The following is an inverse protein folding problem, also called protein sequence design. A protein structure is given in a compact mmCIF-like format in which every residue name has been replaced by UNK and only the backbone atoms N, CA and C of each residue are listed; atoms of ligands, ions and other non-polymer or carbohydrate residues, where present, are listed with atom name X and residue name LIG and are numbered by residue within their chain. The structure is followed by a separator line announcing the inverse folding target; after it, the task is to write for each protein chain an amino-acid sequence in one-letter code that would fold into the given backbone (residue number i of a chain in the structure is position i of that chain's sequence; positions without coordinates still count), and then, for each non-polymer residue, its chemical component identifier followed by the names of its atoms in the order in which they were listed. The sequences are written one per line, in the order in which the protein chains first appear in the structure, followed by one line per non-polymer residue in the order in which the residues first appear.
data_IF_027922170541
#
_entry.id   IF_027922170541
#
_cell.length_a   1.000
_cell.length_b   1.000
_cell.length_c   1.000
_cell.angle_alpha   90.00
_cell.angle_beta   90.00
_cell.angle_gamma   90.00
#
_symmetry.space_group_name_H-M   'P 1'
#
loop_
_entity.id
_entity.type
_entity.pdbx_description
1 polymer ?
#
# COMPACT_ATOMS: atom_id res chain seq x y z
N UNK A 1 -0.84 10.66 -14.89
CA UNK A 1 -1.08 11.66 -13.82
C UNK A 1 -1.77 11.53 -12.57
N UNK A 2 -1.49 11.30 -10.86
CA UNK A 2 -1.76 10.95 -9.73
C UNK A 2 -2.49 11.84 -9.46
N UNK A 3 -2.66 12.92 -9.67
CA UNK A 3 -3.98 13.72 -9.50
C UNK A 3 -5.38 13.09 -9.77
N UNK A 4 -5.24 12.17 -10.83
CA UNK A 4 -6.65 11.20 -10.92
C UNK A 4 -7.14 9.82 -9.85
N UNK A 5 -5.51 9.14 -8.54
CA UNK A 5 -5.82 8.34 -7.85
C UNK A 5 -6.93 8.90 -7.07
N UNK A 6 -6.92 9.98 -6.42
CA UNK A 6 -7.96 10.39 -5.79
C UNK A 6 -7.48 10.03 -4.11
N UNK A 7 -8.28 10.64 -3.53
CA UNK A 7 -8.33 10.35 -1.74
C UNK A 7 -8.39 11.79 -1.32
N UNK A 8 -9.47 12.09 -0.26
CA UNK A 8 -9.19 12.62 1.20
C UNK A 8 -8.35 12.79 2.24
N UNK A 9 -8.30 11.19 2.60
CA UNK A 9 -6.74 11.60 3.09
C UNK A 9 -5.72 10.30 2.72
N UNK A 10 -4.61 9.85 3.31
CA UNK A 10 -3.68 8.82 2.82
C UNK A 10 -4.37 7.23 2.69
N UNK A 11 -5.39 7.07 3.47
CA UNK A 11 -5.85 5.40 3.30
C UNK A 11 -6.34 5.57 2.31
N UNK A 12 -7.29 6.33 2.00
CA UNK A 12 -8.00 6.39 0.54
C UNK A 12 -7.08 6.83 -0.29
N UNK A 13 -5.98 7.29 -0.97
CA UNK A 13 -5.08 7.11 -1.60
C UNK A 13 -4.10 5.98 -1.54
N UNK A 14 -3.83 5.24 -0.37
CA UNK A 14 -3.61 3.92 -0.20
C UNK A 14 -4.16 2.81 -0.99
N UNK A 15 -5.19 3.06 -0.43
CA UNK A 15 -6.47 1.89 -1.25
C UNK A 15 -6.91 2.12 -2.62
N UNK A 16 -6.72 3.68 -3.11
CA UNK A 16 -7.45 3.67 -4.19
C UNK A 16 -5.57 3.03 -5.35
N UNK A 17 -4.85 3.37 -4.52
CA UNK A 17 -3.33 2.96 -5.43
C UNK A 17 -3.28 0.81 -5.59
N UNK A 18 -4.07 0.39 -3.96
CA UNK A 18 -3.92 -1.06 -3.90
C UNK A 18 -5.26 -1.47 -4.88
N UNK A 19 -6.24 -1.15 -4.90
CA UNK A 19 -7.09 -1.49 -5.97
C UNK A 19 -6.90 -1.04 -7.49
N UNK A 20 -5.64 -0.42 -7.82
CA UNK A 20 -5.49 -0.29 -9.26
C UNK A 20 -3.73 -1.31 -9.63
N UNK A 21 -2.90 -1.47 -7.92
CA UNK A 21 -1.63 -2.30 -8.34
C UNK A 21 -1.94 -3.74 -7.88
N UNK A 22 -2.76 -3.88 -7.25
CA UNK A 22 -3.14 -5.07 -6.24
C UNK A 22 -4.26 -6.13 -6.40
N UNK A 23 -3.86 -7.42 -7.10
CA UNK A 23 -5.76 -8.22 -7.35
C UNK A 23 -5.14 -8.98 -6.41
N UNK A 24 -6.57 -10.01 -6.39
CA UNK A 24 -6.48 -11.08 -5.15
C UNK A 24 -5.68 -12.05 -5.23
N UNK A 25 -4.72 -12.11 -6.51
CA UNK A 25 -4.09 -13.20 -6.59
C UNK A 25 -2.81 -12.75 -6.21
N UNK A 26 -2.74 -10.87 -5.78
CA UNK A 26 -0.84 -10.65 -5.14
C UNK A 26 -1.71 -10.93 -3.34
N UNK A 27 -2.84 -10.71 -2.96
CA UNK A 27 -2.95 -10.93 -1.84
C UNK A 27 -2.54 -12.49 -1.63
N UNK A 28 -3.06 -13.35 -2.18
CA UNK A 28 -3.07 -14.76 -2.00
C UNK A 28 -1.21 -15.06 -2.03
N UNK A 29 -0.40 -14.08 -2.44
CA UNK A 29 0.62 -14.94 -2.96
C UNK A 29 1.66 -14.08 -1.74
N UNK A 30 1.37 -12.45 -0.99
CA UNK A 30 2.31 -11.86 -0.85
C UNK A 30 1.63 -11.41 0.81
N UNK A 31 2.27 -11.07 2.03
CA UNK A 31 1.68 -10.47 3.13
C UNK A 31 3.22 -8.87 3.44
N UNK A 32 2.85 -8.71 4.32
CA UNK A 32 3.60 -7.07 4.58
C UNK A 32 5.25 -7.84 5.02
N UNK A 33 5.53 -8.89 5.99
CA UNK A 33 6.93 -9.08 6.15
C UNK A 33 7.29 -10.82 5.90
N UNK A 34 6.00 -11.48 4.83
CA UNK A 34 6.25 -12.78 4.95
C UNK A 34 5.78 -13.82 5.83
N UNK A 35 5.59 -15.16 5.21
CA UNK A 35 5.21 -15.51 6.38
C UNK A 35 6.24 -17.43 5.86
N UNK A 36 5.92 -18.77 6.31
CA UNK A 36 6.42 -19.64 5.15
C UNK A 36 5.53 -19.97 4.67
N UNK A 37 4.65 -19.54 4.17
CA UNK A 37 3.75 -19.80 2.81
C UNK A 37 3.23 -18.48 2.08
N UNK A 38 3.30 -16.98 2.57
CA UNK A 38 3.71 -16.16 1.95
C UNK A 38 4.90 -15.17 1.59
N UNK A 39 5.20 -14.72 0.58
CA UNK A 39 6.77 -14.56 0.01
C UNK A 39 6.22 -12.68 0.98
N UNK A 40 7.32 -12.04 1.32
CA UNK A 40 7.25 -11.06 1.52
C UNK A 40 6.86 -9.26 0.79
N UNK A 41 5.65 -8.69 0.72
CA UNK A 41 6.03 -7.79 0.00
C UNK A 41 6.65 -6.43 0.17
N UNK A 42 7.39 -6.16 1.46
CA UNK A 42 8.39 -4.86 1.58
C UNK A 42 9.52 -5.48 0.93
N UNK A 43 9.80 -6.72 0.21
CA UNK A 43 11.01 -6.81 -0.19
C UNK A 43 10.62 -6.36 -1.94
N UNK A 44 9.52 -6.02 -2.20
CA UNK A 44 9.26 -5.62 -3.80
C UNK A 44 9.60 -3.95 -3.89
N UNK A 45 9.83 -3.44 -5.00
CA UNK A 45 10.40 -2.10 -5.07
C UNK A 45 9.08 -1.45 -5.31
N UNK A 46 8.04 -1.47 -5.70
CA UNK A 46 6.60 -1.25 -5.34
C UNK A 46 6.46 -0.86 -4.28
N UNK A 47 7.00 -1.30 -3.36
CA UNK A 47 6.88 -1.04 -1.83
C UNK A 47 7.07 0.55 -1.64
N UNK A 48 8.09 0.50 -1.93
CA UNK A 48 8.72 1.55 -1.74
C UNK A 48 7.96 2.89 -2.76
N UNK A 49 8.00 2.67 -3.59
CA UNK A 49 7.18 3.13 -4.49
C UNK A 49 5.97 3.53 -4.06
N UNK A 50 4.83 2.60 -3.32
CA UNK A 50 3.74 3.32 -2.93
C UNK A 50 4.14 4.65 -1.76
N UNK A 51 4.91 4.13 -1.19
CA UNK A 51 5.42 4.89 -0.01
C UNK A 51 5.78 6.33 -0.39
N UNK A 52 6.58 6.79 -0.95
CA UNK A 52 6.73 8.13 -1.62
C UNK A 52 5.84 8.29 -2.30
N UNK A 53 4.88 7.11 -3.29
CA UNK A 53 3.73 8.26 -3.88
C UNK A 53 2.95 8.45 -2.64
N UNK A 54 2.54 8.22 -1.58
CA UNK A 54 1.50 8.60 -0.31
C UNK A 54 2.59 10.16 -0.16
N UNK A 55 3.64 10.11 0.27
CA UNK A 55 4.37 11.27 0.63
C UNK A 55 4.29 12.41 -0.29
N UNK A 56 4.15 11.97 -1.20
CA UNK A 56 3.86 13.36 -2.76
C UNK A 56 2.97 13.55 -3.09
N UNK A 57 1.83 12.90 -2.36
CA UNK A 57 0.69 13.68 -2.32
C UNK A 57 0.34 14.24 -1.08
N UNK A 58 0.75 14.17 0.23
CA UNK A 58 0.58 14.36 1.54
C UNK A 58 1.73 15.42 1.97
N UNK A 59 2.64 16.19 1.11
CA UNK A 59 3.56 17.03 1.25
C UNK A 59 3.22 17.93 2.40
N UNK A 60 2.49 17.98 3.02
CA UNK A 60 2.21 19.28 4.36
C UNK A 60 1.75 18.32 5.45
N UNK A 61 1.34 17.06 5.31
CA UNK A 61 0.48 15.88 6.27
C UNK A 61 1.84 15.40 6.56
N UNK A 62 2.09 14.98 8.22
CA UNK A 62 2.83 13.90 8.47
C UNK A 62 2.89 13.02 8.55
N UNK A 63 2.00 12.01 8.03
CA UNK A 63 1.81 10.80 7.93
C UNK A 63 2.95 9.82 8.02
N UNK A 64 2.90 9.62 9.22
CA UNK A 64 3.76 8.15 9.89
C UNK A 64 4.35 7.67 8.93
N UNK A 65 5.18 6.65 8.39
CA UNK A 65 5.32 5.64 8.24
C UNK A 65 5.13 4.10 8.69
N UNK A 66 4.42 4.49 9.90
CA UNK A 66 3.57 3.30 10.28
C UNK A 66 2.28 3.33 10.12
N UNK A 67 1.48 4.57 10.00
CA UNK A 67 0.36 4.29 9.38
C UNK A 67 0.02 3.96 7.98
N UNK A 68 1.44 4.37 7.17
CA UNK A 68 1.45 3.50 5.64
C UNK A 68 1.30 2.16 5.58
N UNK A 69 2.69 1.56 6.19
CA UNK A 69 2.37 -0.23 6.63
C UNK A 69 1.04 -0.64 7.24
N UNK A 70 0.82 0.24 8.44
CA UNK A 70 -0.24 -0.48 8.96
C UNK A 70 -2.02 -0.53 7.77
N UNK A 71 -2.24 0.54 6.80
CA UNK A 71 -2.86 0.32 5.52
C UNK A 71 -2.59 -0.69 4.83
N UNK A 72 -1.11 -0.61 4.47
CA UNK A 72 -0.66 -1.69 3.50
C UNK A 72 -1.13 -3.19 3.84
N UNK A 73 -0.81 -3.59 5.25
CA UNK A 73 -0.64 -4.81 6.09
C UNK A 73 -2.37 -4.95 5.94
N UNK A 74 -3.17 -4.33 6.24
CA UNK A 74 -4.70 -4.38 6.36
C UNK A 74 -4.97 -5.15 5.02
N UNK A 75 -4.60 -4.21 3.73
CA UNK A 75 -4.84 -4.85 2.24
C UNK A 75 -4.84 -5.81 2.29
N UNK A 76 -3.19 -6.50 2.04
CA UNK A 76 -2.77 -7.73 1.96
C UNK A 76 -3.38 -8.93 2.99
N UNK A 77 -4.03 -8.54 3.96
CA UNK A 77 -4.41 -9.59 4.77
C UNK A 77 -5.82 -9.62 4.64
N UNK A 78 -7.05 -8.52 3.96
CA UNK A 78 -8.34 -8.40 3.07
C UNK A 78 -8.37 -9.76 1.98
N UNK A 79 -7.52 -10.41 1.54
CA UNK A 79 -7.84 -11.37 0.39
C UNK A 79 -9.33 -11.94 0.26
N UNK A 80 -10.64 -11.54 -0.28
CA UNK A 80 -11.47 -12.16 0.02
C UNK A 80 -11.22 -13.54 -0.90
#
# INVERSE_FOLDING_TARGET
DLSRVGGKDSTEVINNIFRKLVSDDVCNKFILYGTATKTSFAKLEVYELIIDCVRSVHATSRLSEAEIKHSIMSWLQHSM
#
